data_IF_855455919536
#
_entry.id   IF_855455919536
#
_cell.length_a   1.000
_cell.length_b   1.000
_cell.length_c   1.000
_cell.angle_alpha   90.00
_cell.angle_beta   90.00
_cell.angle_gamma   90.00
#
_symmetry.space_group_name_H-M   'P 1'
#
loop_
_entity.id
_entity.type
_entity.pdbx_description
1 polymer ?
#
# COMPACT_ATOMS: atom_id res chain seq x y z
N UNK A 1 -10.60 -22.11 -9.48
CA UNK A 1 -11.49 -21.10 -9.21
C UNK A 1 -10.41 -20.00 -8.50
N UNK A 2 -10.25 -18.80 -9.50
CA UNK A 2 -9.03 -18.04 -9.02
C UNK A 2 -10.15 -17.02 -8.23
N UNK A 3 -9.64 -16.85 -6.76
CA UNK A 3 -10.42 -15.50 -5.81
C UNK A 3 -10.03 -14.44 -6.26
N UNK A 4 -8.66 -13.87 -6.33
CA UNK A 4 -8.03 -12.81 -6.61
C UNK A 4 -8.69 -12.24 -7.70
N UNK A 5 -9.27 -12.55 -8.72
CA UNK A 5 -8.94 -11.54 -10.09
C UNK A 5 -7.79 -11.25 -10.68
N UNK A 6 -7.26 -10.10 -10.46
CA UNK A 6 -6.02 -9.50 -10.95
C UNK A 6 -4.96 -9.33 -9.98
N UNK A 7 -3.74 -10.18 -10.27
CA UNK A 7 -2.76 -10.05 -9.68
C UNK A 7 -2.13 -9.14 -8.12
N UNK A 8 -2.71 -9.84 -7.08
CA UNK A 8 -2.57 -9.21 -5.72
C UNK A 8 -1.55 -7.96 -5.57
N UNK A 9 -0.08 -7.99 -6.08
CA UNK A 9 0.91 -6.84 -6.58
C UNK A 9 0.10 -5.61 -6.48
N UNK A 10 -1.03 -5.38 -7.26
CA UNK A 10 -1.87 -4.26 -7.71
C UNK A 10 -2.64 -4.15 -6.51
N UNK A 11 -2.22 -3.24 -5.78
CA UNK A 11 -2.65 -2.70 -5.11
C UNK A 11 -3.91 -1.80 -4.69
N UNK A 12 -3.99 -1.03 -6.25
CA UNK A 12 -5.17 -0.03 -6.37
C UNK A 12 -4.45 1.89 -6.10
N UNK A 13 -3.75 1.81 -5.68
CA UNK A 13 -2.81 3.04 -5.25
C UNK A 13 -1.98 3.54 -6.45
N UNK A 14 -1.96 2.78 -7.15
CA UNK A 14 -1.20 3.12 -8.77
C UNK A 14 -1.91 2.91 -9.59
N UNK A 15 -0.94 3.82 -10.80
CA UNK A 15 -1.94 3.67 -12.16
C UNK A 15 -1.01 2.19 -12.90
N UNK A 16 -2.19 1.25 -13.39
CA UNK A 16 -1.17 0.77 -14.63
C UNK A 16 -0.73 0.92 -15.98
N UNK A 17 -0.55 2.12 -16.35
CA UNK A 17 0.30 2.47 -17.14
C UNK A 17 1.50 2.46 -16.42
N UNK A 18 2.15 2.54 -15.41
CA UNK A 18 3.31 2.95 -15.13
C UNK A 18 3.70 2.04 -14.61
N UNK A 19 4.69 1.38 -15.18
CA UNK A 19 5.31 0.17 -14.77
C UNK A 19 6.66 0.53 -13.25
N UNK A 20 6.44 0.45 -12.35
CA UNK A 20 7.65 0.73 -11.42
C UNK A 20 9.04 0.02 -11.58
N UNK A 21 10.02 0.25 -10.90
CA UNK A 21 10.78 -0.34 -11.20
C UNK A 21 10.83 -1.67 -10.19
N UNK A 22 10.24 -1.93 -8.87
CA UNK A 22 9.95 -3.12 -8.28
C UNK A 22 8.39 -3.18 -8.30
N UNK A 23 8.09 -4.26 -7.86
CA UNK A 23 6.41 -4.91 -7.70
C UNK A 23 6.42 -4.75 -6.06
N UNK A 24 5.15 -4.26 -5.82
CA UNK A 24 4.67 -3.90 -4.56
C UNK A 24 4.76 -5.35 -3.62
N UNK A 25 4.46 -6.18 -4.02
CA UNK A 25 4.90 -7.70 -3.04
C UNK A 25 6.32 -7.61 -2.41
N UNK A 26 7.00 -7.53 -3.58
CA UNK A 26 8.84 -7.40 -3.39
C UNK A 26 9.53 -6.52 -2.44
N UNK A 27 9.05 -5.13 -2.94
CA UNK A 27 8.71 -4.09 -1.56
C UNK A 27 8.52 -4.27 -0.56
N UNK A 28 7.27 -5.23 0.00
CA UNK A 28 6.64 -5.56 1.19
C UNK A 28 7.79 -6.24 1.57
N UNK A 29 8.48 -7.70 1.21
CA UNK A 29 9.29 -8.62 1.43
C UNK A 29 10.26 -7.87 1.97
N UNK A 30 10.89 -6.43 1.14
CA UNK A 30 12.15 -6.24 1.52
C UNK A 30 12.09 -5.19 2.65
N UNK A 31 10.64 -4.43 2.97
CA UNK A 31 10.80 -4.16 4.38
C UNK A 31 10.24 -5.19 5.52
N UNK A 32 9.88 -5.81 5.05
CA UNK A 32 9.73 -7.09 5.79
C UNK A 32 11.70 -7.86 6.36
N UNK A 33 12.53 -7.42 5.74
CA UNK A 33 13.49 -8.06 5.96
C UNK A 33 14.53 -6.65 6.50
N UNK A 34 14.23 -6.12 6.40
CA UNK A 34 15.06 -4.37 6.42
C UNK A 34 15.43 -4.37 7.70
N UNK A 35 14.76 -5.06 8.79
CA UNK A 35 15.57 -5.19 10.37
C UNK A 35 14.59 -3.99 10.71
N UNK A 36 13.94 -2.94 10.00
CA UNK A 36 13.24 -1.64 10.60
C UNK A 36 12.57 -2.06 11.93
N UNK A 37 12.70 -0.82 12.89
CA UNK A 37 11.54 -1.10 14.29
C UNK A 37 10.81 -0.56 14.29
N UNK A 38 9.22 -0.95 14.62
CA UNK A 38 7.79 0.31 14.58
C UNK A 38 8.57 1.61 15.51
N UNK A 39 8.33 2.73 14.18
CA UNK A 39 7.90 3.81 15.18
C UNK A 39 9.30 4.48 14.83
N UNK A 40 10.52 4.00 14.50
CA UNK A 40 11.59 4.82 13.70
C UNK A 40 11.23 5.49 12.56
N UNK A 41 11.84 6.67 12.20
CA UNK A 41 11.67 7.16 10.95
C UNK A 41 12.67 6.02 9.73
N UNK A 42 12.60 6.28 8.37
CA UNK A 42 12.94 5.49 7.32
C UNK A 42 12.76 6.54 6.57
N UNK A 43 14.29 6.69 5.36
CA UNK A 43 15.15 7.01 4.56
C UNK A 43 14.83 6.61 2.95
N UNK A 44 14.45 6.84 2.17
CA UNK A 44 14.93 6.67 0.96
C UNK A 44 15.56 7.40 0.20
N UNK A 45 16.44 7.24 -0.18
CA UNK A 45 17.27 8.49 -0.63
C UNK A 45 17.47 8.60 -2.49
N UNK A 46 16.63 7.21 -3.13
CA UNK A 46 16.33 7.08 -4.69
C UNK A 46 14.91 6.15 -4.12
N UNK A 47 14.00 7.02 -4.20
CA UNK A 47 12.89 6.48 -3.97
C UNK A 47 12.38 5.85 -5.39
N UNK A 48 12.32 6.65 -6.15
CA UNK A 48 11.77 6.59 -8.04
C UNK A 48 10.45 6.51 -7.78
N UNK A 49 9.43 6.06 -8.20
CA UNK A 49 7.49 5.93 -7.68
C UNK A 49 7.47 5.83 -6.16
N UNK A 50 9.02 5.83 -5.00
CA UNK A 50 8.19 5.62 -3.68
C UNK A 50 7.50 4.47 -3.67
N UNK A 51 7.44 3.49 -4.38
CA UNK A 51 6.61 2.13 -4.05
C UNK A 51 7.36 1.23 -2.69
N UNK A 52 8.55 1.69 -2.41
CA UNK A 52 9.05 0.88 -1.07
C UNK A 52 8.68 1.77 0.08
N UNK A 53 9.02 2.95 0.21
CA UNK A 53 8.39 3.73 1.56
C UNK A 53 6.77 3.72 1.32
N UNK A 54 6.30 3.57 0.52
CA UNK A 54 4.56 3.59 0.59
C UNK A 54 4.24 2.09 0.59
N UNK A 55 4.91 0.86 0.61
CA UNK A 55 4.30 -0.38 1.18
C UNK A 55 4.99 -0.57 2.47
N UNK A 56 5.60 0.18 3.12
CA UNK A 56 6.87 0.46 4.50
C UNK A 56 6.10 1.23 5.56
N UNK A 57 5.28 2.35 4.75
CA UNK A 57 3.73 2.78 5.41
C UNK A 57 2.87 2.48 5.33
N UNK A 58 2.14 1.29 4.75
CA UNK A 58 0.69 0.53 4.60
C UNK A 58 1.26 -0.05 5.55
N UNK A 59 2.21 -1.04 5.85
CA UNK A 59 2.78 -1.67 6.96
C UNK A 59 2.82 -1.38 7.95
N UNK A 60 3.26 -0.76 8.20
CA UNK A 60 3.13 0.46 9.69
C UNK A 60 2.21 0.85 9.92
N UNK A 61 0.97 1.47 9.67
CA UNK A 61 -0.11 1.79 10.09
C UNK A 61 -1.43 0.92 9.93
N UNK A 62 -0.84 -0.67 9.54
CA UNK A 62 -2.01 -1.71 9.63
C UNK A 62 -2.70 -1.58 8.59
N UNK A 63 -2.25 -1.12 7.36
CA UNK A 63 -3.27 -1.17 6.14
C UNK A 63 -3.36 -1.69 5.26
N UNK A 64 -4.59 -3.07 5.10
CA UNK A 64 -4.96 -3.90 4.23
C UNK A 64 -4.55 -4.09 2.43
N UNK A 65 -3.40 -4.67 2.01
CA UNK A 65 -3.33 -4.21 0.94
C UNK A 65 -4.28 -4.35 0.02
N UNK A 66 -5.47 -4.84 0.35
CA UNK A 66 -6.51 -5.12 -0.79
C UNK A 66 -7.46 -3.83 -0.51
N UNK A 67 -7.37 -2.55 0.17
CA UNK A 67 -8.17 -2.24 0.60
C UNK A 67 -8.28 -0.82 -0.21
N UNK A 68 -7.47 -0.76 -1.72
CA UNK A 68 -8.30 0.20 -2.46
C UNK A 68 -8.37 -0.62 -3.97
N UNK A 69 -8.56 -1.93 -3.75
CA UNK A 69 -8.88 -2.76 -5.29
C UNK A 69 -10.40 -2.65 -4.81
N UNK A 70 -10.66 -2.14 -6.21
CA UNK A 70 -12.16 -2.25 -6.92
C UNK A 70 -12.63 -3.72 -7.22
N UNK A 71 -11.70 -5.01 -7.64
CA UNK A 71 -12.64 -5.62 -8.20
C UNK A 71 -11.96 -6.80 -7.55
N UNK A 72 -12.45 -8.27 -7.04
CA UNK A 72 -11.82 -9.46 -6.52
C UNK A 72 -12.62 -10.48 -7.41
N UNK A 73 -11.93 -11.90 -7.97
CA UNK A 73 -12.60 -12.79 -8.54
C UNK A 73 -13.62 -13.39 -7.66
N UNK A 74 -13.60 -13.09 -6.38
CA UNK A 74 -14.38 -14.46 -6.07
C UNK A 74 -16.16 -13.40 -5.78
N UNK A 75 -16.14 -12.22 -6.17
CA UNK A 75 -17.17 -11.64 -6.21
C UNK A 75 -18.09 -12.28 -7.55
N UNK A 76 -17.92 -12.81 -8.09
CA UNK A 76 -18.55 -13.43 -9.47
C UNK A 76 -18.67 -14.97 -9.11
N UNK A 77 -18.31 -15.32 -7.82
CA UNK A 77 -18.94 -16.82 -7.66
C UNK A 77 -19.90 -16.81 -6.85
N UNK A 78 -20.94 -17.91 -6.43
CA UNK A 78 -22.04 -17.86 -6.35
C UNK A 78 -22.17 -18.29 -4.75
N UNK A 79 -20.95 -18.59 -4.26
CA UNK A 79 -21.03 -18.37 -2.59
C UNK A 79 -20.49 -17.52 -2.38
N UNK A 80 -20.29 -16.05 -2.88
CA UNK A 80 -19.73 -14.98 -2.39
C UNK A 80 -21.09 -14.09 -1.35
N UNK A 81 -20.91 -13.90 -0.28
CA UNK A 81 -21.28 -13.30 0.91
C UNK A 81 -20.87 -12.06 1.06
N UNK A 82 -21.72 -10.43 0.64
CA UNK A 82 -21.01 -9.44 0.54
C UNK A 82 -21.51 -8.71 2.00
N UNK A 83 -22.89 -9.20 2.74
CA UNK A 83 -22.03 -8.49 4.06
C UNK A 83 -21.21 -9.32 4.91
N UNK A 84 -20.58 -10.37 4.34
CA UNK A 84 -19.13 -10.89 5.61
C UNK A 84 -17.92 -9.77 4.69
N UNK A 85 -18.33 -10.06 3.31
CA UNK A 85 -16.87 -8.84 2.80
C UNK A 85 -17.42 -7.75 2.98
N UNK A 86 -18.54 -6.91 3.29
CA UNK A 86 -18.67 -5.32 4.04
C UNK A 86 -18.03 -5.12 5.53
N UNK A 87 -17.89 -6.23 6.44
CA UNK A 87 -17.51 -6.52 7.71
C UNK A 87 -16.37 -6.87 7.57
N UNK A 88 -15.44 -7.71 6.90
CA UNK A 88 -13.97 -7.62 6.47
C UNK A 88 -13.50 -5.90 5.96
N UNK A 89 -14.06 -5.63 4.79
CA UNK A 89 -13.65 -4.39 4.73
C UNK A 89 -13.82 -2.89 5.82
N UNK A 90 -14.67 -3.44 6.67
CA UNK A 90 -15.06 -2.32 7.70
C UNK A 90 -13.76 -2.54 9.14
N UNK A 91 -13.72 -3.25 9.28
CA UNK A 91 -12.45 -3.99 9.97
C UNK A 91 -11.33 -3.50 9.56
N UNK A 92 -10.98 -3.71 8.41
CA UNK A 92 -9.42 -3.30 7.43
C UNK A 92 -9.58 -1.66 7.74
N UNK A 93 -10.64 -0.80 7.38
CA UNK A 93 -10.73 0.74 7.50
C UNK A 93 -10.74 1.32 8.53
N UNK A 94 -10.98 0.59 9.77
CA UNK A 94 -10.60 0.82 11.17
C UNK A 94 -9.06 0.63 12.19
N UNK A 95 -8.56 -0.60 11.49
CA UNK A 95 -7.22 -0.80 11.58
C UNK A 95 -6.15 0.28 10.99
N UNK A 96 -6.54 0.36 10.15
CA UNK A 96 -5.67 1.48 8.74
C UNK A 96 -6.10 3.02 9.86
N UNK A 97 -7.25 3.28 10.07
CA UNK A 97 -7.88 4.63 10.72
C UNK A 97 -6.55 4.64 12.17
N UNK A 98 -6.69 3.54 12.80
CA UNK A 98 -6.00 3.44 14.07
C UNK A 98 -4.71 3.64 14.28
N UNK A 99 -4.12 3.10 13.18
CA UNK A 99 -2.56 2.95 12.50
C UNK A 99 -2.03 4.72 11.84
N UNK A 100 -2.94 5.03 10.89
CA UNK A 100 -2.86 6.37 11.00
C UNK A 100 -2.41 7.40 12.10
N UNK A 101 -3.65 7.18 13.37
CA UNK A 101 -3.45 8.07 14.11
C UNK A 101 -2.28 7.59 14.99
N UNK A 102 -1.94 6.77 15.38
CA UNK A 102 -0.86 6.17 15.84
C UNK A 102 0.36 6.07 15.67
N UNK A 103 0.21 6.56 14.00
CA UNK A 103 1.73 6.70 13.52
C UNK A 103 2.76 7.81 14.19
N UNK A 104 3.85 7.38 14.29
CA UNK A 104 4.93 8.02 15.09
C UNK A 104 6.29 7.97 14.05
N UNK A 105 6.23 6.96 12.86
CA UNK A 105 7.26 6.89 11.59
C UNK A 105 6.67 7.77 10.80
N UNK A 106 8.05 8.83 10.47
CA UNK A 106 8.41 9.25 9.14
C UNK A 106 9.07 8.74 8.20
N UNK A 107 8.34 8.70 6.94
CA UNK A 107 9.02 8.17 6.08
C UNK A 107 9.07 9.50 4.91
N UNK A 108 10.74 9.86 4.79
CA UNK A 108 11.31 10.56 3.75
C UNK A 108 11.76 9.60 2.41
N UNK A 109 11.33 10.79 1.58
CA UNK A 109 11.45 10.16 0.39
C UNK A 109 12.00 11.49 -0.69
N UNK A 110 13.65 10.81 -1.14
CA UNK A 110 14.58 11.78 -2.30
C UNK A 110 14.24 10.51 -3.45
N UNK A 111 14.62 11.46 -4.54
CA UNK A 111 15.02 10.80 -5.55
C UNK A 111 15.67 12.40 -6.72
N UNK A 112 16.51 12.22 -7.32
CA UNK A 112 17.21 12.98 -8.30
C UNK A 112 15.94 13.79 -9.52
N UNK A 113 15.34 12.89 -9.71
CA UNK A 113 14.12 13.19 -11.25
C UNK A 113 12.56 14.09 -9.77
N UNK A 114 12.37 14.72 -10.57
CA UNK A 114 11.29 15.80 -10.33
C UNK A 114 9.99 15.40 -10.33
N UNK A 115 9.99 15.12 -11.75
CA UNK A 115 8.43 13.82 -12.75
C UNK A 115 8.32 12.79 -11.13
N UNK A 116 8.77 12.01 -11.01
CA UNK A 116 9.02 10.86 -10.42
C UNK A 116 8.68 11.12 -8.83
N UNK A 117 9.16 12.02 -8.22
CA UNK A 117 8.59 12.67 -7.07
C UNK A 117 7.25 12.98 -7.01
N UNK A 118 6.58 14.03 -7.85
CA UNK A 118 5.17 13.91 -8.37
C UNK A 118 4.39 12.55 -8.80
N UNK A 119 4.73 11.66 -9.00
CA UNK A 119 4.51 10.21 -9.50
C UNK A 119 4.31 9.97 -7.97
N UNK A 120 5.34 9.66 -6.88
CA UNK A 120 5.24 9.31 -5.69
C UNK A 120 4.29 9.94 -4.98
N UNK A 121 4.16 11.25 -5.11
CA UNK A 121 3.23 12.00 -4.52
C UNK A 121 1.95 11.50 -4.38
N UNK A 122 1.66 11.48 -5.85
CA UNK A 122 0.23 11.44 -6.46
C UNK A 122 0.01 9.65 -5.20
N UNK A 123 0.86 8.91 -5.59
CA UNK A 123 0.47 7.42 -5.61
C UNK A 123 0.91 7.49 -3.92
N UNK A 124 1.64 8.15 -3.11
CA UNK A 124 1.33 7.97 -1.57
C UNK A 124 -0.05 8.60 -1.05
N UNK A 125 -0.75 9.41 -1.90
CA UNK A 125 -1.95 10.04 -1.44
C UNK A 125 -3.00 9.19 -1.77
N UNK A 126 -3.14 8.31 -3.04
CA UNK A 126 -4.02 7.33 -3.55
C UNK A 126 -4.24 6.28 -2.39
N UNK A 127 -2.30 6.14 -1.88
CA UNK A 127 -2.54 5.02 -0.69
C UNK A 127 -3.06 5.44 0.92
N UNK A 128 -3.29 6.84 0.52
CA UNK A 128 -3.66 6.76 1.56
C UNK A 128 -2.94 7.57 2.92
N UNK A 129 -1.33 7.58 2.70
CA UNK A 129 0.14 7.19 3.52
C UNK A 129 0.63 8.55 3.51
N UNK A 130 0.23 9.62 2.73
CA UNK A 130 0.79 11.12 2.44
C UNK A 130 0.92 11.51 3.42
N UNK A 131 0.14 11.85 4.76
CA UNK A 131 0.50 12.62 6.07
C UNK A 131 1.97 12.27 6.70
N UNK A 132 2.54 10.72 6.46
CA UNK A 132 3.42 10.34 6.95
C UNK A 132 4.61 10.36 6.65
#
# INVERSE_FOLDING_TARGET
MDLKGDPLHIRGYRSLAEQPPIKENLAAAIFLRSGWQHGLPMVDPMCGSGTLLIEAAIMACDRAPGLARQFWGFQCWSGYNPTLWAAVIAEAEKRFQTGIEQATALFYRLDIDRHILEIAKKNAKQAGVHSL
#
